data_IF_990982184207
#
_entry.id   IF_990982184207
#
_cell.length_a   1.000
_cell.length_b   1.000
_cell.length_c   1.000
_cell.angle_alpha   90.00
_cell.angle_beta   90.00
_cell.angle_gamma   90.00
#
_symmetry.space_group_name_H-M   'P 1'
#
loop_
_entity.id
_entity.type
_entity.pdbx_description
1 polymer ?
#
# COMPACT_ATOMS: atom_id res chain seq x y z
N UNK A 1 -19.75 11.16 -10.02
CA UNK A 1 -18.85 9.95 -9.56
C UNK A 1 -17.36 9.93 -9.94
N UNK A 2 -16.47 10.25 -9.51
CA UNK A 2 -15.27 10.77 -9.88
C UNK A 2 -14.52 8.97 -10.16
N UNK A 3 -15.24 8.54 -11.57
CA UNK A 3 -14.15 7.08 -12.11
C UNK A 3 -12.29 7.61 -12.04
N UNK A 4 -11.80 7.14 -11.32
CA UNK A 4 -10.25 6.82 -12.13
C UNK A 4 -9.43 5.58 -13.12
N UNK A 5 -9.24 5.82 -14.15
CA UNK A 5 -8.90 4.46 -14.68
C UNK A 5 -7.38 5.00 -14.71
N UNK A 6 -6.84 3.23 -14.89
CA UNK A 6 -5.51 3.04 -14.66
C UNK A 6 -4.55 2.35 -15.92
N UNK A 7 -3.64 2.48 -15.88
CA UNK A 7 -3.14 2.19 -17.25
C UNK A 7 -2.84 0.14 -17.23
N UNK A 8 -2.98 -0.42 -17.83
CA UNK A 8 -2.76 -1.64 -17.96
C UNK A 8 -1.23 -2.36 -16.63
N UNK A 9 -0.20 -1.80 -17.49
CA UNK A 9 0.73 -1.89 -16.93
C UNK A 9 1.09 -1.83 -15.58
N UNK A 10 0.06 -0.85 -15.38
CA UNK A 10 0.34 -0.56 -13.47
C UNK A 10 -1.04 -1.25 -13.06
N UNK A 11 -1.49 -1.75 -13.55
CA UNK A 11 -2.91 -2.45 -12.96
C UNK A 11 -1.95 -4.02 -12.83
N UNK A 12 -1.14 -4.59 -13.97
CA UNK A 12 -0.66 -5.58 -13.76
C UNK A 12 0.49 -6.22 -12.62
N UNK A 13 1.33 -4.71 -12.85
CA UNK A 13 1.81 -4.84 -11.88
C UNK A 13 1.60 -5.04 -10.08
N UNK A 14 0.69 -4.43 -10.15
CA UNK A 14 -0.59 -4.60 -8.89
C UNK A 14 -0.93 -5.86 -8.27
N UNK A 15 -1.35 -6.48 -9.17
CA UNK A 15 -2.10 -7.81 -9.26
C UNK A 15 -1.00 -8.50 -8.87
N UNK A 16 0.54 -8.98 -9.68
CA UNK A 16 1.67 -9.73 -9.16
C UNK A 16 1.70 -9.55 -7.69
N UNK A 17 2.00 -8.03 -7.43
CA UNK A 17 2.47 -7.80 -5.66
C UNK A 17 1.31 -8.23 -4.64
N UNK A 18 -0.11 -8.18 -5.46
CA UNK A 18 -1.16 -8.18 -4.49
C UNK A 18 -0.80 -10.51 -4.19
N UNK A 19 -0.99 -11.17 -5.39
CA UNK A 19 -0.74 -12.22 -5.46
C UNK A 19 0.40 -12.89 -4.58
N UNK A 20 1.71 -12.00 -4.95
CA UNK A 20 2.66 -12.65 -3.83
C UNK A 20 2.63 -12.17 -2.14
N UNK A 21 1.66 -10.96 -1.79
CA UNK A 21 1.68 -10.65 -1.12
C UNK A 21 0.04 -11.30 -0.02
N UNK A 22 -0.53 -12.33 -0.64
CA UNK A 22 -1.58 -12.96 -0.37
C UNK A 22 -2.83 -11.74 0.08
N UNK A 23 -2.79 -10.68 -0.81
CA UNK A 23 -3.61 -9.24 -0.26
C UNK A 23 -4.72 -9.32 -1.86
N UNK A 24 -5.74 -8.39 -1.87
CA UNK A 24 -6.77 -8.07 -2.63
C UNK A 24 -5.93 -7.49 -3.39
N UNK A 25 -6.15 -7.03 -4.70
CA UNK A 25 -5.24 -6.32 -5.37
C UNK A 25 -5.79 -4.87 -5.48
N UNK A 26 -7.46 -4.61 -4.92
CA UNK A 26 -7.36 -3.46 -4.34
C UNK A 26 -6.99 -2.72 -3.24
N UNK A 27 -6.72 -3.55 -2.19
CA UNK A 27 -5.94 -3.72 -1.02
C UNK A 27 -4.18 -3.36 -1.07
N UNK A 28 -3.58 -4.02 -1.75
CA UNK A 28 -2.25 -3.66 -2.06
C UNK A 28 -2.50 -2.17 -2.82
N UNK A 29 -3.31 -2.10 -4.14
CA UNK A 29 -3.52 -1.07 -4.71
C UNK A 29 -3.84 0.53 -3.94
N UNK A 30 -3.98 0.31 -2.91
CA UNK A 30 -4.55 1.69 -1.71
C UNK A 30 -3.12 1.56 -0.94
N UNK A 31 -2.30 0.41 -0.69
CA UNK A 31 -1.59 0.66 -0.13
C UNK A 31 -0.30 1.02 -0.37
N UNK A 32 0.21 0.39 -1.31
CA UNK A 32 0.43 1.07 -2.68
C UNK A 32 0.65 2.63 -2.52
N UNK A 33 -0.38 3.24 -3.13
CA UNK A 33 -0.76 4.94 -3.43
C UNK A 33 -0.20 5.68 -2.05
N UNK A 34 -1.04 4.55 -1.01
CA UNK A 34 -1.03 5.96 0.31
C UNK A 34 0.86 5.88 0.52
N UNK A 35 1.82 4.81 0.21
CA UNK A 35 2.87 4.68 0.56
C UNK A 35 3.80 5.89 -0.27
N UNK A 36 3.51 6.06 -1.88
CA UNK A 36 3.74 6.73 -2.93
C UNK A 36 3.29 8.37 -2.01
N UNK A 37 2.01 8.85 -1.79
CA UNK A 37 1.28 9.79 -1.60
C UNK A 37 2.32 10.06 0.15
N UNK A 38 2.70 9.43 0.69
CA UNK A 38 3.10 10.07 1.47
C UNK A 38 4.93 10.26 1.77
N UNK A 39 5.22 9.50 0.60
CA UNK A 39 6.94 9.95 -0.10
C UNK A 39 6.67 11.35 -0.85
N UNK A 40 5.64 11.10 -0.95
CA UNK A 40 5.74 13.35 -2.15
C UNK A 40 4.82 13.91 -0.78
N UNK A 41 4.86 13.78 0.14
CA UNK A 41 4.70 14.42 1.33
C UNK A 41 2.51 14.99 0.83
N UNK A 42 2.32 14.18 0.39
CA UNK A 42 0.84 14.67 -0.09
C UNK A 42 -0.47 13.63 0.69
N UNK A 43 -0.01 12.40 1.36
CA UNK A 43 -0.52 12.38 2.31
C UNK A 43 -0.43 13.20 3.89
N UNK A 44 -1.52 13.41 4.36
CA UNK A 44 -1.38 13.94 5.54
C UNK A 44 -1.33 13.19 6.70
N UNK A 45 0.14 13.59 7.74
CA UNK A 45 0.30 12.70 8.61
C UNK A 45 -0.47 12.56 9.93
N UNK A 46 -1.64 13.08 10.06
CA UNK A 46 -2.44 13.46 11.41
C UNK A 46 -4.09 12.91 10.41
N UNK A 47 -4.30 11.67 9.63
CA UNK A 47 -5.63 11.38 9.87
C UNK A 47 -5.26 10.34 10.63
N UNK A 48 -6.68 10.02 11.61
CA UNK A 48 -6.78 8.71 12.76
C UNK A 48 -6.67 7.60 12.59
N UNK A 49 -5.60 7.29 13.58
CA UNK A 49 -5.13 5.34 13.08
C UNK A 49 -6.09 4.55 13.53
N UNK A 50 -6.86 4.07 11.62
CA UNK A 50 -7.65 3.05 11.24
C UNK A 50 -7.31 2.16 10.37
N UNK A 51 -6.09 2.46 9.85
CA UNK A 51 -5.64 1.51 8.50
C UNK A 51 -4.31 0.81 8.36
N UNK A 52 -3.83 0.13 9.16
CA UNK A 52 -2.56 -0.81 8.62
C UNK A 52 -1.19 -0.15 9.74
N UNK A 53 -0.75 -0.51 10.02
CA UNK A 53 0.35 -0.55 11.11
C UNK A 53 1.37 -1.05 9.68
N UNK A 54 2.38 -0.94 9.19
CA UNK A 54 3.30 -1.96 8.26
C UNK A 54 3.84 -3.26 9.78
N UNK A 55 3.75 -4.17 9.18
CA UNK A 55 4.46 -5.31 10.37
C UNK A 55 5.78 -5.20 10.41
N UNK A 56 6.28 -4.70 11.56
CA UNK A 56 7.77 -4.48 11.41
C UNK A 56 8.09 -6.45 11.92
N UNK A 57 9.06 -6.56 10.85
CA UNK A 57 9.55 -8.16 11.01
C UNK A 57 10.46 -8.12 12.27
N UNK A 58 10.07 -9.08 13.16
CA UNK A 58 10.70 -8.42 14.39
C UNK A 58 12.52 -8.88 14.27
N UNK A 59 13.66 -8.20 13.90
CA UNK A 59 14.72 -8.89 14.29
C UNK A 59 15.11 -9.54 16.08
N UNK A 60 14.93 -10.56 16.12
CA UNK A 60 15.05 -11.24 17.24
C UNK A 60 16.60 -11.01 16.76
N UNK A 61 17.67 -10.15 17.78
CA UNK A 61 19.20 -10.75 18.11
C UNK A 61 19.13 -10.85 19.89
N UNK A 62 18.82 -11.85 20.51
CA UNK A 62 18.88 -12.18 21.65
C UNK A 62 20.57 -12.55 21.42
N UNK A 63 21.20 -12.26 22.96
CA UNK A 63 22.28 -11.42 23.17
C UNK A 63 22.85 -13.19 23.79
#
# INVERSE_FOLDING_TARGET
>A
MYTFSIDDEIADIVKQAAKRENRTTRGQFKHLLINALIQQGLYPKNQPKGVSEPIKNGNQNEI
#
